data_IF_413824394292
#
_entry.id   IF_413824394292
#
_cell.length_a   1.000
_cell.length_b   1.000
_cell.length_c   1.000
_cell.angle_alpha   90.00
_cell.angle_beta   90.00
_cell.angle_gamma   90.00
#
_symmetry.space_group_name_H-M   'P 1'
#
loop_
_entity.id
_entity.type
_entity.pdbx_description
1 polymer ?
#
# COMPACT_ATOMS: atom_id res chain seq x y z
N UNK A 1 6.06 -1.33 -10.67
CA UNK A 1 5.19 -0.01 -11.20
C UNK A 1 6.39 0.79 -11.99
N UNK A 2 6.21 1.56 -12.73
CA UNK A 2 6.79 2.38 -13.53
C UNK A 2 6.18 3.53 -14.16
N UNK A 3 6.33 5.21 -13.34
CA UNK A 3 5.97 5.85 -13.94
C UNK A 3 6.37 6.53 -15.78
N UNK A 4 5.71 6.89 -16.42
CA UNK A 4 6.02 6.58 -18.20
C UNK A 4 5.74 8.49 -18.08
N UNK A 5 5.28 9.05 -17.86
CA UNK A 5 4.86 10.34 -17.95
C UNK A 5 5.59 11.44 -17.39
N UNK A 6 6.22 12.38 -17.64
CA UNK A 6 7.10 13.04 -16.98
C UNK A 6 7.00 13.40 -15.79
N UNK A 7 7.76 13.83 -15.01
CA UNK A 7 8.29 13.68 -13.70
C UNK A 7 8.67 15.35 -13.22
N UNK A 8 8.07 15.66 -12.37
CA UNK A 8 8.74 17.26 -12.03
C UNK A 8 8.92 17.17 -10.37
N UNK A 9 9.58 17.94 -9.80
CA UNK A 9 9.83 18.30 -8.49
C UNK A 9 9.53 19.42 -7.67
N UNK A 10 8.69 19.44 -6.65
CA UNK A 10 7.98 20.45 -6.21
C UNK A 10 8.16 20.36 -4.78
N UNK A 11 7.90 21.55 -3.77
CA UNK A 11 7.73 21.91 -2.90
C UNK A 11 6.51 21.82 -1.81
N UNK A 12 5.82 20.44 -1.21
CA UNK A 12 4.56 20.15 -0.19
C UNK A 12 4.61 21.85 0.60
N UNK A 13 2.97 22.63 0.19
CA UNK A 13 2.69 23.58 1.44
C UNK A 13 1.83 23.61 2.53
N UNK A 14 0.55 22.54 1.53
CA UNK A 14 -0.13 22.12 2.52
C UNK A 14 -1.61 21.51 1.91
N UNK A 15 -1.56 20.25 2.60
CA UNK A 15 -2.88 19.26 2.50
C UNK A 15 -4.34 19.99 1.96
N UNK A 16 -5.05 20.16 1.08
CA UNK A 16 -6.09 21.13 1.21
C UNK A 16 -7.67 20.47 2.04
N UNK A 17 -7.47 19.00 1.25
CA UNK A 17 -8.56 17.96 1.41
C UNK A 17 -7.75 16.89 1.47
N UNK A 18 -8.30 15.36 1.39
CA UNK A 18 -7.67 14.19 1.06
C UNK A 18 -7.47 14.04 -0.21
N UNK A 19 -7.66 14.53 -1.54
CA UNK A 19 -7.25 14.48 -2.58
C UNK A 19 -6.94 15.96 -3.34
N UNK A 20 -6.13 16.66 -2.57
CA UNK A 20 -5.98 17.80 -3.13
C UNK A 20 -4.95 18.19 -2.23
N UNK A 21 -3.44 19.11 -2.58
CA UNK A 21 -2.90 19.86 -1.84
C UNK A 21 -2.47 21.15 -2.88
N UNK A 22 -1.82 22.01 -1.92
CA UNK A 22 -1.17 23.05 -3.08
C UNK A 22 0.74 22.47 -2.51
N UNK A 23 1.14 22.39 -4.12
CA UNK A 23 2.67 22.43 -3.71
C UNK A 23 3.21 23.63 -4.73
N UNK A 24 4.50 24.31 -4.28
CA UNK A 24 4.97 25.04 -4.91
C UNK A 24 6.11 24.22 -6.13
N UNK A 25 5.96 24.77 -7.03
CA UNK A 25 6.94 24.34 -8.47
C UNK A 25 7.52 25.12 -9.55
N UNK A 26 8.56 25.23 -9.10
CA UNK A 26 9.52 26.84 -9.80
C UNK A 26 8.45 28.19 -9.59
N UNK A 27 8.19 28.07 -8.00
CA UNK A 27 7.80 29.50 -7.05
C UNK A 27 6.25 29.70 -7.57
N UNK A 28 5.58 28.76 -8.56
CA UNK A 28 4.07 28.96 -8.92
C UNK A 28 3.34 28.20 -7.52
N UNK A 29 2.83 28.58 -6.50
CA UNK A 29 2.01 27.60 -5.79
C UNK A 29 0.10 26.82 -6.89
N UNK A 30 1.12 26.01 -7.03
CA UNK A 30 0.17 24.87 -8.11
C UNK A 30 -1.26 23.86 -7.21
N UNK A 31 -2.54 23.90 -7.70
CA UNK A 31 -3.23 22.80 -7.30
C UNK A 31 -2.69 21.26 -8.06
N UNK A 32 -2.31 20.43 -6.94
CA UNK A 32 -2.33 19.21 -7.06
C UNK A 32 -2.81 17.96 -6.42
N UNK A 33 -3.13 16.87 -6.94
CA UNK A 33 -4.02 15.87 -6.80
C UNK A 33 -3.50 14.91 -5.46
N UNK A 34 -4.12 14.32 -4.47
CA UNK A 34 -2.96 13.82 -3.72
C UNK A 34 -3.88 12.37 -4.03
N UNK A 35 -3.36 11.29 -4.80
CA UNK A 35 -4.01 9.42 -4.76
C UNK A 35 -3.59 8.82 -3.43
N UNK A 36 -3.95 9.42 -1.83
CA UNK A 36 -4.04 8.57 -0.94
C UNK A 36 -5.47 9.41 -0.02
N UNK A 37 -5.71 8.06 0.48
CA UNK A 37 -7.25 8.74 1.16
C UNK A 37 -7.03 8.61 2.19
N UNK A 38 -5.45 8.23 3.05
CA UNK A 38 -4.92 8.27 4.43
C UNK A 38 -4.45 9.64 4.68
N UNK A 39 -3.92 9.37 6.47
CA UNK A 39 -3.80 11.19 6.63
C UNK A 39 -2.20 11.59 6.34
N UNK A 40 -1.69 10.50 6.46
CA UNK A 40 0.08 10.50 5.65
C UNK A 40 0.52 12.28 6.94
N UNK A 41 0.57 12.52 8.08
CA UNK A 41 0.62 13.65 8.59
C UNK A 41 2.11 13.65 8.54
N UNK A 42 3.15 12.53 9.02
CA UNK A 42 4.31 12.38 9.29
C UNK A 42 4.92 12.44 7.80
N UNK A 43 3.96 12.48 6.66
CA UNK A 43 4.89 12.61 5.25
C UNK A 43 4.20 13.89 4.11
N UNK A 44 3.44 14.22 4.24
CA UNK A 44 3.07 15.64 4.12
C UNK A 44 3.29 16.83 4.90
N UNK A 45 4.81 17.04 5.41
CA UNK A 45 5.30 18.36 5.95
C UNK A 45 5.24 19.38 4.98
N UNK A 46 4.67 20.80 5.67
CA UNK A 46 5.32 21.82 4.56
C UNK A 46 6.89 21.65 4.15
N UNK A 47 7.21 21.87 3.23
CA UNK A 47 8.63 22.27 2.70
C UNK A 47 9.30 20.90 2.24
N UNK A 48 8.32 19.69 2.46
CA UNK A 48 8.87 18.38 2.22
C UNK A 48 8.99 18.07 0.19
N UNK A 49 10.14 17.75 -0.10
CA UNK A 49 10.14 17.61 -1.77
C UNK A 49 9.00 16.70 -2.04
N UNK A 50 8.43 17.19 -3.15
CA UNK A 50 7.47 15.97 -3.85
C UNK A 50 8.11 15.48 -5.22
N UNK A 51 7.63 14.59 -5.21
CA UNK A 51 7.32 14.02 -6.93
C UNK A 51 6.25 13.80 -7.57
N UNK A 52 5.99 14.96 -8.81
CA UNK A 52 4.57 15.31 -9.21
C UNK A 52 5.02 14.20 -10.66
N UNK A 53 3.77 13.51 -11.20
CA UNK A 53 3.44 13.17 -12.37
C UNK A 53 2.71 14.07 -12.90
N UNK A 54 3.23 14.55 -13.97
CA UNK A 54 2.20 15.35 -15.48
C UNK A 54 1.65 14.69 -15.90
N UNK A 55 -0.11 14.83 -15.84
CA UNK A 55 -0.66 14.18 -16.36
C UNK A 55 -1.98 15.50 -17.06
N UNK A 56 -1.55 15.58 -18.20
CA UNK A 56 -2.17 16.52 -19.19
C UNK A 56 -3.16 16.01 -19.86
N UNK A 57 -4.31 15.31 -19.45
CA UNK A 57 -5.58 14.60 -19.68
C UNK A 57 -7.06 15.67 -19.81
N UNK A 58 -7.87 15.70 -21.19
CA UNK A 58 -9.10 16.74 -21.12
C UNK A 58 -9.75 16.52 -19.94
N UNK A 59 -10.71 16.98 -19.10
CA UNK A 59 -11.53 17.13 -18.17
C UNK A 59 -10.47 16.96 -16.51
N UNK A 60 -9.60 16.52 -16.48
CA UNK A 60 -8.75 16.60 -15.07
C UNK A 60 -8.80 17.93 -14.58
N UNK A 61 -9.41 18.38 -12.96
CA UNK A 61 -9.36 19.01 -12.45
C UNK A 61 -7.66 19.72 -12.25
N UNK A 62 -6.61 18.85 -11.93
CA UNK A 62 -5.32 19.25 -11.53
C UNK A 62 -4.21 18.93 -12.94
N UNK A 63 -2.94 19.17 -13.47
CA UNK A 63 -2.41 19.06 -14.01
C UNK A 63 -1.38 18.08 -13.72
N UNK A 64 -1.48 17.96 -12.45
CA UNK A 64 -0.59 17.15 -10.99
C UNK A 64 -0.35 16.31 -10.88
N UNK A 65 -0.13 15.04 -10.29
CA UNK A 65 -0.27 13.93 -9.12
C UNK A 65 0.88 13.99 -8.31
N UNK A 66 0.89 13.97 -7.30
CA UNK A 66 1.79 13.33 -5.98
C UNK A 66 1.95 12.09 -6.17
N UNK A 67 3.00 11.50 -6.26
CA UNK A 67 3.37 9.98 -6.97
C UNK A 67 4.33 9.72 -5.34
N UNK A 68 5.11 10.88 -5.54
CA UNK A 68 6.07 9.72 -4.47
C UNK A 68 6.56 11.30 -3.28
N UNK A 69 6.96 11.49 -2.15
CA UNK A 69 7.21 11.95 -1.22
C UNK A 69 8.64 11.94 -0.11
N UNK A 70 9.37 12.83 -0.23
CA UNK A 70 10.48 12.94 0.71
C UNK A 70 9.83 12.98 2.15
N UNK A 71 11.08 12.25 3.31
CA UNK A 71 10.74 12.17 4.02
C UNK A 71 12.09 12.06 4.90
N UNK A 72 12.94 13.15 5.03
CA UNK A 72 13.97 13.35 5.16
C UNK A 72 14.78 13.11 3.40
N UNK A 73 15.73 11.66 3.78
CA UNK A 73 16.12 11.35 2.63
C UNK A 73 15.32 9.99 2.14
N UNK A 74 14.48 9.45 2.85
CA UNK A 74 13.56 8.09 2.34
C UNK A 74 12.67 8.82 0.99
N UNK A 75 12.80 8.04 0.01
CA UNK A 75 11.39 8.60 -0.21
C UNK A 75 10.37 7.11 -0.49
N UNK A 76 8.75 7.70 -0.36
CA UNK A 76 7.96 7.41 0.32
C UNK A 76 6.69 7.20 -1.17
N UNK A 77 6.56 6.22 -1.43
CA UNK A 77 4.91 6.19 -2.72
C UNK A 77 4.06 6.20 -1.81
N UNK A 78 3.31 7.43 -2.21
CA UNK A 78 1.77 7.60 -1.64
C UNK A 78 0.84 7.12 -2.16
N UNK A 79 0.70 6.78 -3.34
CA UNK A 79 -0.64 6.41 -3.93
C UNK A 79 -1.08 5.20 -3.48
N UNK A 80 -2.23 4.78 -3.01
CA UNK A 80 -3.34 3.84 -2.44
C UNK A 80 -3.40 3.20 -2.89
N UNK A 81 -3.25 3.54 -4.72
CA UNK A 81 -3.57 1.91 -5.66
C UNK A 81 -2.17 1.14 -5.87
N UNK A 82 -1.32 1.72 -5.82
CA UNK A 82 -0.33 0.98 -5.95
C UNK A 82 0.29 -0.20 -5.55
N UNK A 83 -0.33 -0.28 -4.13
CA UNK A 83 0.20 -1.33 -3.29
C UNK A 83 -0.52 -2.80 -4.38
N UNK A 84 -1.64 -2.88 -4.29
CA UNK A 84 -2.30 -3.89 -5.67
C UNK A 84 -1.61 -4.16 -6.83
N UNK A 85 -1.23 -3.28 -7.21
CA UNK A 85 -1.04 -3.17 -8.64
C UNK A 85 0.62 -3.61 -8.94
N UNK A 86 1.76 -3.35 -7.72
CA UNK A 86 2.23 -3.89 -7.69
C UNK A 86 2.83 -5.10 -7.33
N UNK A 87 2.18 -5.62 -6.12
CA UNK A 87 1.37 -6.67 -6.08
C UNK A 87 1.37 -8.34 -6.39
N UNK A 88 0.37 -7.45 -7.31
CA UNK A 88 -0.18 -8.75 -8.68
C UNK A 88 0.89 -8.75 -9.76
N UNK A 89 1.78 -7.58 -10.33
CA UNK A 89 2.68 -7.56 -11.06
C UNK A 89 3.83 -9.07 -10.79
N UNK A 90 4.33 -8.39 -9.48
CA UNK A 90 5.05 -9.54 -8.73
C UNK A 90 4.70 -11.01 -8.57
N UNK A 91 3.02 -11.36 -8.54
CA UNK A 91 2.42 -12.40 -8.62
C UNK A 91 2.66 -13.58 -9.78
N UNK A 92 2.10 -12.02 -11.02
CA UNK A 92 2.24 -12.78 -12.53
C UNK A 92 3.22 -13.32 -13.00
N UNK A 93 4.36 -12.34 -12.61
CA UNK A 93 6.17 -12.19 -12.99
C UNK A 93 6.60 -13.46 -11.83
N UNK A 94 5.81 -14.09 -11.20
CA UNK A 94 6.37 -15.50 -10.50
C UNK A 94 7.73 -14.83 -9.33
N UNK A 95 7.93 -13.39 -9.35
CA UNK A 95 8.72 -12.76 -7.89
C UNK A 95 8.33 -13.11 -6.81
N UNK A 96 7.72 -13.84 -6.42
CA UNK A 96 6.64 -14.00 -4.68
C UNK A 96 7.03 -15.60 -4.68
N UNK A 97 7.69 -16.50 -4.58
CA UNK A 97 7.82 -17.47 -4.16
C UNK A 97 6.69 -18.33 -3.67
N UNK A 98 6.03 -17.58 -2.97
CA UNK A 98 5.08 -18.10 -2.01
C UNK A 98 3.95 -17.98 -2.99
N UNK A 99 3.44 -17.63 -4.02
CA UNK A 99 2.24 -17.14 -4.86
C UNK A 99 2.64 -17.86 -6.27
N UNK A 100 3.61 -18.76 -5.94
CA UNK A 100 4.03 -19.30 -7.61
C UNK A 100 2.89 -20.44 -7.48
N UNK A 101 2.39 -21.34 -8.79
CA UNK A 101 1.76 -22.62 -8.85
C UNK A 101 0.68 -22.64 -9.12
N UNK A 102 0.08 -21.26 -9.51
CA UNK A 102 -1.46 -20.87 -9.43
C UNK A 102 -1.61 -20.34 -10.98
N UNK A 103 -2.98 -21.40 -12.10
CA UNK A 103 -2.98 -21.09 -12.75
C UNK A 103 -4.10 -19.93 -13.54
N UNK A 104 -4.90 -19.82 -12.18
CA UNK A 104 -5.84 -18.43 -12.64
C UNK A 104 -5.56 -17.85 -11.60
N UNK A 105 -5.57 -16.48 -12.08
CA UNK A 105 -5.38 -15.11 -11.21
C UNK A 105 -6.74 -13.89 -11.00
N UNK A 106 -7.47 -14.00 -10.31
CA UNK A 106 -8.35 -12.90 -10.37
C UNK A 106 -8.46 -11.83 -9.98
N UNK A 107 -8.76 -10.28 -10.04
CA UNK A 107 -9.05 -9.90 -9.08
C UNK A 107 -10.19 -9.60 -8.97
N UNK A 108 -10.27 -8.23 -7.24
CA UNK A 108 -11.72 -7.86 -6.65
C UNK A 108 -12.62 -9.26 -6.70
N UNK A 109 -12.06 -10.53 -5.95
CA UNK A 109 -12.86 -11.65 -6.12
C UNK A 109 -13.52 -11.93 -4.96
N UNK A 110 -15.03 -11.73 -4.92
CA UNK A 110 -15.87 -11.81 -3.36
C UNK A 110 -15.65 -13.01 -2.63
N UNK A 111 -15.51 -13.15 -1.28
CA UNK A 111 -16.26 -14.05 -0.59
C UNK A 111 -16.72 -13.69 1.07
N UNK A 112 -17.91 -14.55 1.11
CA UNK A 112 -18.35 -14.10 1.93
C UNK A 112 -18.96 -12.40 1.87
N UNK A 113 -18.88 -11.51 2.57
CA UNK A 113 -19.44 -10.13 2.79
C UNK A 113 -18.42 -9.15 2.55
N UNK A 114 -17.16 -9.91 1.77
CA UNK A 114 -16.04 -9.06 1.83
C UNK A 114 -15.43 -9.26 -0.03
N UNK A 115 -14.61 -8.18 -0.44
CA UNK A 115 -13.84 -8.51 -2.15
C UNK A 115 -12.74 -7.97 -1.62
N UNK A 116 -11.64 -9.27 -1.76
CA UNK A 116 -10.45 -9.51 -1.67
C UNK A 116 -9.59 -8.94 -3.09
N UNK A 117 -8.76 -8.36 -2.84
CA UNK A 117 -7.16 -7.82 -3.64
C UNK A 117 -7.49 -8.89 -4.94
N UNK A 118 -6.68 -9.98 -4.98
CA UNK A 118 -6.77 -11.05 -5.50
C UNK A 118 -7.35 -12.39 -4.95
N UNK A 119 -7.54 -13.69 -5.74
CA UNK A 119 -7.69 -14.86 -5.96
C UNK A 119 -6.76 -15.61 -6.87
N UNK A 120 -5.99 -16.35 -6.27
CA UNK A 120 -5.28 -17.18 -7.05
C UNK A 120 -6.28 -19.03 -7.20
N UNK A 121 -5.65 -19.39 -7.90
CA UNK A 121 -6.80 -20.95 -8.23
C UNK A 121 -5.63 -21.93 -9.06
N UNK A 122 -5.68 -22.86 -8.50
CA UNK A 122 -5.15 -23.87 -9.02
C UNK A 122 -5.79 -25.51 -8.87
N UNK A 123 -5.82 -26.08 -9.61
CA UNK A 123 -6.17 -27.85 -9.62
C UNK A 123 -6.65 -27.86 -7.80
N UNK A 124 -5.51 -27.74 -6.92
CA UNK A 124 -5.65 -28.19 -5.68
C UNK A 124 -6.34 -27.69 -4.71
N UNK A 125 -5.87 -26.16 -4.54
CA UNK A 125 -6.68 -25.22 -3.77
C UNK A 125 -7.08 -23.31 -4.59
N UNK A 126 -8.13 -22.84 -3.19
CA UNK A 126 -7.93 -21.16 -4.01
C UNK A 126 -7.10 -20.37 -2.86
N UNK A 127 -6.80 -19.33 -3.28
CA UNK A 127 -5.83 -18.91 -2.15
C UNK A 127 -6.36 -17.38 -2.67
N UNK A 128 -6.93 -16.73 -1.27
CA UNK A 128 -7.21 -15.32 -1.38
C UNK A 128 -6.23 -14.31 -0.86
N UNK A 129 -6.23 -13.14 -0.83
CA UNK A 129 -5.05 -11.99 -0.63
C UNK A 129 -6.18 -10.67 -0.53
N UNK A 130 -5.40 -10.54 0.63
CA UNK A 130 -5.54 -9.40 1.20
C UNK A 130 -4.32 -7.75 0.99
N UNK A 131 -4.56 -6.99 0.20
CA UNK A 131 -2.87 -6.22 0.19
C UNK A 131 -3.74 -4.71 1.11
N UNK A 132 -2.56 -4.23 1.74
CA UNK A 132 -2.61 -3.30 2.62
C UNK A 132 -1.24 -2.23 1.96
N UNK A 133 -1.69 -1.43 1.89
CA UNK A 133 -0.65 -0.44 1.49
C UNK A 133 0.23 0.29 2.86
N UNK A 134 1.00 0.68 3.20
CA UNK A 134 1.97 0.79 4.24
C UNK A 134 2.87 1.72 4.13
N UNK A 135 2.85 3.22 4.52
CA UNK A 135 3.50 4.27 4.48
C UNK A 135 3.44 4.84 6.03
N UNK A 136 3.16 4.49 7.01
CA UNK A 136 3.39 4.97 8.12
C UNK A 136 4.65 4.18 8.39
N UNK A 137 6.15 5.30 8.75
CA UNK A 137 6.81 4.81 9.50
C UNK A 137 7.13 5.54 10.38
N UNK A 138 8.62 4.75 11.80
CA UNK A 138 9.12 5.43 12.53
C UNK A 138 10.36 5.07 12.82
N UNK A 139 11.26 5.63 12.50
CA UNK A 139 13.07 4.82 12.94
C UNK A 139 13.58 3.83 12.60
N UNK A 140 13.20 3.39 11.57
CA UNK A 140 13.09 1.80 10.66
C UNK A 140 11.97 0.96 10.89
N UNK A 141 10.64 1.58 11.62
CA UNK A 141 9.59 0.55 11.77
C UNK A 141 8.26 1.04 11.51
N UNK A 142 8.28 0.08 10.06
CA UNK A 142 6.95 0.09 9.49
C UNK A 142 5.38 -0.21 10.40
N UNK A 143 4.45 0.30 10.19
CA UNK A 143 3.61 0.35 10.74
C UNK A 143 1.93 0.40 9.98
N UNK A 144 0.79 -0.16 10.16
CA UNK A 144 -0.32 -0.13 10.03
C UNK A 144 -1.51 -0.39 11.17
N UNK A 145 -2.63 0.38 11.23
CA UNK A 145 -3.06 1.95 10.14
C UNK A 145 -2.30 2.51 10.74
N UNK A 146 -2.03 3.93 9.76
CA UNK A 146 -1.90 5.34 10.14
C UNK A 146 -2.93 6.45 11.05
N UNK A 147 -4.48 5.51 10.38
CA UNK A 147 -5.72 5.49 11.26
C UNK A 147 -6.74 4.75 12.06
N UNK A 148 -7.94 4.67 12.43
CA UNK A 148 -8.58 3.45 12.84
C UNK A 148 -9.05 2.66 11.60
N UNK A 149 -9.39 1.80 11.64
CA UNK A 149 -9.92 1.29 9.86
C UNK A 149 -10.94 -0.07 10.57
N UNK A 150 -11.98 0.16 10.29
CA UNK A 150 -13.11 -0.79 10.64
C UNK A 150 -12.98 -1.46 9.46
N UNK A 151 -12.66 -1.59 8.04
CA UNK A 151 -12.85 -2.09 6.81
C UNK A 151 -11.33 -3.00 7.47
N UNK A 152 -10.08 -2.69 7.54
CA UNK A 152 -9.17 -3.18 7.79
C UNK A 152 -9.78 -4.71 8.52
N UNK A 153 -10.05 -4.18 9.64
CA UNK A 153 -10.86 -5.04 11.05
C UNK A 153 -11.65 -6.19 10.49
N UNK A 154 -12.69 -5.53 9.47
CA UNK A 154 -13.60 -6.16 8.83
C UNK A 154 -12.82 -7.73 7.84
N UNK A 155 -12.11 -7.26 6.99
CA UNK A 155 -11.07 -8.02 6.55
C UNK A 155 -10.56 -8.91 6.76
N UNK A 156 -9.49 -8.90 8.11
CA UNK A 156 -8.98 -9.83 8.72
C UNK A 156 -9.96 -10.98 8.83
N UNK A 157 -10.86 -10.76 9.96
CA UNK A 157 -12.13 -11.27 10.02
C UNK A 157 -12.46 -12.20 8.85
N UNK A 158 -12.72 -11.15 7.71
CA UNK A 158 -13.49 -12.52 6.57
C UNK A 158 -12.17 -13.37 5.98
N UNK A 159 -10.91 -12.99 6.50
CA UNK A 159 -9.77 -14.07 5.67
C UNK A 159 -9.67 -15.27 6.53
N UNK A 160 -9.84 -14.70 8.19
CA UNK A 160 -10.24 -15.75 9.36
C UNK A 160 -11.19 -17.18 8.23
N UNK A 161 -12.75 -16.29 7.93
CA UNK A 161 -13.56 -17.34 7.93
C UNK A 161 -13.11 -18.20 6.29
N UNK A 162 -12.59 -17.19 5.10
CA UNK A 162 -11.44 -18.17 3.92
C UNK A 162 -10.56 -19.52 4.70
N UNK A 163 -10.00 -19.14 5.62
CA UNK A 163 -8.96 -20.36 6.23
C UNK A 163 -10.01 -21.24 6.83
N UNK A 164 -11.06 -20.90 7.82
CA UNK A 164 -11.91 -21.73 8.44
C UNK A 164 -12.47 -22.92 7.43
N UNK A 165 -12.87 -22.43 5.79
CA UNK A 165 -13.55 -22.79 4.97
C UNK A 165 -12.91 -24.07 3.79
N UNK A 166 -11.06 -24.08 4.62
CA UNK A 166 -10.50 -25.04 3.98
C UNK A 166 -9.96 -24.59 2.82
N UNK A 167 -9.53 -23.12 2.74
CA UNK A 167 -9.12 -22.52 1.59
C UNK A 167 -7.98 -21.90 1.98
N UNK A 168 -6.90 -21.39 1.38
CA UNK A 168 -5.74 -20.79 1.88
C UNK A 168 -6.07 -19.11 1.81
N UNK A 169 -5.13 -18.48 2.88
CA UNK A 169 -5.28 -17.03 2.95
C UNK A 169 -4.70 -15.97 3.68
N UNK A 170 -4.11 -15.22 2.69
CA UNK A 170 -3.33 -14.15 3.37
C UNK A 170 -4.04 -12.68 3.14
N UNK A 171 -2.49 -11.96 4.10
CA UNK A 171 -2.75 -10.63 4.29
C UNK A 171 -1.35 -10.20 3.93
N UNK A 172 -1.14 -9.04 2.88
CA UNK A 172 0.37 -8.23 2.41
C UNK A 172 0.16 -7.36 2.97
N UNK A 173 1.63 -6.95 3.16
CA UNK A 173 1.48 -5.34 3.99
C UNK A 173 2.82 -5.37 2.97
N UNK A 174 2.41 -4.16 1.98
CA UNK A 174 3.42 -3.60 1.12
C UNK A 174 3.71 -2.58 1.45
N UNK A 175 4.86 -2.41 1.47
CA UNK A 175 5.75 -1.18 2.62
C UNK A 175 6.45 -0.24 1.19
N UNK A 176 5.69 0.57 0.80
CA UNK A 176 5.94 2.09 0.12
C UNK A 176 7.03 2.40 0.39
N UNK A 177 8.09 1.88 0.64
CA UNK A 177 9.65 2.55 1.00
C UNK A 177 10.37 1.22 1.23
N UNK A 178 11.89 1.72 0.94
CA UNK A 178 13.01 0.82 1.82
C UNK A 178 13.63 1.27 3.16
N UNK A 179 14.68 0.53 3.17
CA UNK A 179 15.40 0.37 4.61
C UNK A 179 14.45 0.24 5.50
N UNK A 180 14.06 -0.90 5.97
CA UNK A 180 12.84 -1.18 7.30
C UNK A 180 13.24 -2.28 7.62
N UNK A 181 13.63 -2.36 8.91
CA UNK A 181 13.85 -3.16 9.95
C UNK A 181 12.91 -4.04 9.82
N UNK A 182 11.73 -4.03 10.25
CA UNK A 182 10.73 -5.00 10.48
C UNK A 182 9.31 -4.10 10.59
N UNK A 183 8.22 -4.85 10.42
CA UNK A 183 6.83 -4.42 10.35
C UNK A 183 6.23 -4.85 11.63
N UNK A 184 5.19 -4.11 12.45
CA UNK A 184 3.85 -4.12 13.09
C UNK A 184 2.91 -3.39 13.19
N UNK A 185 2.04 -4.36 13.41
CA UNK A 185 0.58 -3.60 13.25
C UNK A 185 0.24 -3.02 14.87
N UNK A 186 -0.28 -1.42 14.16
CA UNK A 186 -0.22 -0.24 15.09
C UNK A 186 -1.10 -0.23 16.15
N UNK A 187 -1.09 -0.88 17.07
CA UNK A 187 -1.81 -1.12 18.58
C UNK A 187 -2.31 -0.04 18.88
N UNK A 188 -1.14 1.50 18.96
CA UNK A 188 -1.65 2.52 19.39
C UNK A 188 -2.93 3.11 18.72
N UNK A 189 -3.21 2.94 17.30
CA UNK A 189 -4.19 3.68 16.35
C UNK A 189 -5.48 2.82 16.34
N UNK A 190 -5.02 1.33 16.26
CA UNK A 190 -6.42 0.24 16.46
C UNK A 190 -5.93 -0.84 16.66
N UNK A 191 -5.46 -0.69 18.36
CA UNK A 191 -6.03 -1.88 18.77
C UNK A 191 -6.94 -3.50 18.16
N UNK A 192 -8.17 -2.93 17.30
CA UNK A 192 -9.37 -3.78 16.91
C UNK A 192 -8.52 -4.72 15.65
N UNK A 193 -8.00 -3.88 14.99
CA UNK A 193 -7.37 -4.35 13.97
C UNK A 193 -6.23 -5.47 14.42
N UNK A 194 -5.45 -4.69 15.19
CA UNK A 194 -4.20 -5.27 16.05
C UNK A 194 -4.62 -7.09 16.52
N UNK A 195 -5.71 -7.11 17.16
CA UNK A 195 -6.39 -8.09 18.13
C UNK A 195 -7.08 -9.36 16.83
N UNK A 196 -7.69 -8.54 15.36
CA UNK A 196 -8.20 -9.79 14.73
C UNK A 196 -6.54 -9.36 13.88
N UNK A 197 -6.18 -9.27 13.29
CA UNK A 197 -4.83 -9.44 12.84
C UNK A 197 -4.04 -10.47 13.71
N UNK A 198 -3.69 -10.41 14.43
CA UNK A 198 -3.48 -11.49 15.36
C UNK A 198 -4.86 -12.96 15.75
N UNK A 199 -5.68 -12.62 16.10
CA UNK A 199 -6.59 -13.63 15.65
C UNK A 199 -6.62 -14.12 14.57
N UNK A 200 -6.54 -14.00 13.07
CA UNK A 200 -6.60 -14.36 11.78
C UNK A 200 -5.72 -14.91 11.49
N UNK A 201 -4.15 -14.71 12.09
CA UNK A 201 -2.96 -15.05 12.28
C UNK A 201 -2.97 -16.80 13.07
N UNK A 202 -3.36 -16.73 14.07
CA UNK A 202 -3.75 -17.47 14.95
C UNK A 202 -4.29 -18.78 14.66
N UNK A 203 -5.49 -18.59 13.28
CA UNK A 203 -6.09 -19.48 12.69
C UNK A 203 -5.37 -20.27 11.70
N UNK A 204 -4.17 -19.47 11.34
CA UNK A 204 -3.44 -20.07 9.99
C UNK A 204 -3.54 -19.35 8.66
N UNK A 205 -4.03 -17.99 9.05
CA UNK A 205 -4.07 -16.30 7.47
C UNK A 205 -2.67 -16.83 7.74
N UNK A 206 -2.15 -16.53 6.51
CA UNK A 206 -0.40 -16.19 5.67
C UNK A 206 -0.47 -14.78 6.42
N UNK A 207 0.67 -13.77 6.96
CA UNK A 207 0.89 -12.64 6.97
C UNK A 207 2.17 -12.12 6.04
N UNK A 208 2.63 -11.51 5.22
CA UNK A 208 3.73 -11.26 4.41
C UNK A 208 3.65 -10.24 4.66
N UNK A 209 5.20 -9.27 4.95
CA UNK A 209 5.48 -7.60 4.59
C UNK A 209 6.61 -8.19 4.06
N UNK A 210 6.23 -6.70 2.92
CA UNK A 210 7.73 -6.69 1.60
C UNK A 210 7.76 -5.21 1.42
N UNK A 211 9.05 -5.00 1.74
CA UNK A 211 9.36 -3.43 1.43
C UNK A 211 9.74 -3.47 -0.04
N UNK A 212 9.93 -1.98 -0.47
CA UNK A 212 9.57 -1.55 -1.70
C UNK A 212 11.17 -1.02 -2.19
N UNK A 213 11.55 -1.36 -3.33
CA UNK A 213 12.47 -0.41 -3.69
C UNK A 213 11.94 0.79 -4.91
N UNK A 214 12.20 1.96 -4.47
CA UNK A 214 11.61 3.20 -4.80
C UNK A 214 12.63 4.11 -5.14
N UNK A 215 12.22 4.52 -6.23
CA UNK A 215 12.90 5.82 -6.91
C UNK A 215 12.05 6.48 -7.17
N UNK A 216 12.62 8.08 -7.96
CA UNK A 216 11.42 8.76 -8.46
C UNK A 216 10.78 8.39 -9.41
N UNK A 217 10.81 7.37 -10.47
CA UNK A 217 9.85 7.41 -11.55
C UNK A 217 9.61 6.06 -11.39
N UNK A 218 9.79 4.64 -10.34
CA UNK A 218 9.43 3.46 -10.45
C UNK A 218 9.29 3.24 -8.84
N UNK A 219 8.62 1.90 -8.77
CA UNK A 219 8.11 1.43 -7.37
C UNK A 219 8.06 -0.38 -7.37
N UNK A 220 8.85 -0.81 -6.74
CA UNK A 220 8.90 -2.48 -7.44
C UNK A 220 9.30 -3.26 -5.87
N UNK A 221 8.54 -4.46 -5.50
CA UNK A 221 9.08 -5.08 -4.16
C UNK A 221 10.41 -5.45 -4.06
N UNK A 222 10.99 -5.27 -3.25
CA UNK A 222 12.75 -5.97 -3.23
C UNK A 222 12.51 -7.15 -1.93
N UNK A 223 12.40 -6.32 -0.63
CA UNK A 223 13.02 -7.82 0.06
C UNK A 223 12.09 -8.22 1.12
N UNK A 224 11.90 -9.06 1.87
CA UNK A 224 10.88 -9.57 2.58
C UNK A 224 11.16 -8.95 3.97
N UNK A 225 9.93 -8.58 5.16
CA UNK A 225 10.52 -8.37 6.17
C UNK A 225 9.70 -8.55 7.34
N UNK A 226 10.53 -8.69 7.87
CA UNK A 226 10.00 -9.46 9.34
C UNK A 226 8.48 -9.02 10.07
N UNK A 227 7.73 -9.79 9.84
CA UNK A 227 6.44 -9.21 10.65
C UNK A 227 6.80 -9.74 12.31
N UNK A 228 6.21 -8.86 13.13
CA UNK A 228 6.54 -8.73 14.51
C UNK A 228 4.83 -8.31 15.30
N UNK A 229 4.25 -9.42 15.69
CA UNK A 229 2.89 -9.49 15.80
C UNK A 229 2.60 -9.02 17.21
#
# INVERSE_FOLDING_TARGET
MVIKNPIIKGKFIKRINRFEAYVDIDGEVTLTHVPNTGRCKEIFIPGATVILEKRLKPGRKTPYEIEFVYKGERLISIDSQVPNKVVLENIKGEKISQFRGYDIIEREKTFGNSKFDIMLLNDNEIFYIEVKGVTLEENGIAMFPDAPTERGTKHMMELKKVKENGMRAAVVFLIQMDDIEYFTPNIKTDKKFTDALRDAVNTGVEAYAFCCDVKENYIDIKDEVEIKL
#
